data_IF_039278591178
#
_entry.id   IF_039278591178
#
_cell.length_a   1.000
_cell.length_b   1.000
_cell.length_c   1.000
_cell.angle_alpha   90.00
_cell.angle_beta   90.00
_cell.angle_gamma   90.00
#
_symmetry.space_group_name_H-M   'P 1'
#
loop_
_entity.id
_entity.type
_entity.pdbx_description
1 polymer ?
#
# COMPACT_ATOMS: atom_id res chain seq x y z
N UNK A 1 -1.51 6.75 -14.04
CA UNK A 1 -2.33 7.15 -13.55
C UNK A 1 -3.52 6.84 -12.90
N UNK A 2 -3.99 6.94 -11.76
CA UNK A 2 -5.36 6.56 -11.05
C UNK A 2 -6.72 7.21 -11.12
N UNK A 3 -7.64 6.57 -10.84
CA UNK A 3 -9.07 6.95 -10.90
C UNK A 3 -9.31 7.98 -9.96
N UNK A 4 -10.09 8.42 -9.79
CA UNK A 4 -10.04 10.42 -9.27
C UNK A 4 -11.11 9.85 -8.48
N UNK A 5 -11.90 9.23 -8.69
CA UNK A 5 -13.46 8.21 -8.16
C UNK A 5 -13.52 6.69 -8.07
N UNK A 6 -14.30 5.85 -7.23
CA UNK A 6 -14.32 5.19 -7.09
C UNK A 6 -15.57 4.52 -6.40
N UNK A 7 -16.79 4.17 -6.63
CA UNK A 7 -17.61 3.90 -5.85
C UNK A 7 -18.05 2.24 -5.26
N UNK A 8 -18.24 2.12 -4.49
CA UNK A 8 -18.38 0.68 -3.98
C UNK A 8 -20.30 0.04 -3.64
N UNK A 9 -20.74 -1.30 -3.93
CA UNK A 9 -22.03 -1.58 -4.18
C UNK A 9 -21.85 -1.25 -2.17
N UNK A 10 -23.60 -1.10 -1.93
CA UNK A 10 -23.69 -1.09 -0.94
C UNK A 10 -23.18 -2.31 -0.06
N UNK A 11 -23.82 -3.31 -0.79
CA UNK A 11 -23.30 -4.73 -0.56
C UNK A 11 -21.97 -5.38 -0.12
N UNK A 12 -20.97 -4.98 -0.54
CA UNK A 12 -19.65 -4.71 -0.52
C UNK A 12 -19.96 -5.18 0.83
N UNK A 13 -18.88 -6.22 1.44
CA UNK A 13 -17.66 -6.49 2.18
C UNK A 13 -16.33 -5.63 2.21
N UNK A 14 -16.15 -4.58 3.33
CA UNK A 14 -15.24 -3.61 3.38
C UNK A 14 -13.97 -4.18 4.57
N UNK A 15 -12.78 -4.15 4.07
CA UNK A 15 -11.73 -4.41 4.74
C UNK A 15 -10.80 -3.07 4.51
N UNK A 16 -10.98 -2.96 6.15
CA UNK A 16 -9.99 -1.56 6.13
C UNK A 16 -8.42 -1.94 6.68
N UNK A 17 -7.02 -1.46 6.02
CA UNK A 17 -5.84 -2.23 6.31
C UNK A 17 -5.45 -1.04 7.15
N UNK A 18 -4.89 -1.41 8.05
CA UNK A 18 -4.17 -0.65 9.07
C UNK A 18 -2.90 -0.21 7.93
N UNK A 19 -2.17 0.86 8.36
CA UNK A 19 -0.79 1.18 7.93
C UNK A 19 0.25 0.17 8.25
N UNK A 20 1.06 -0.10 7.16
CA UNK A 20 1.91 -1.25 6.85
C UNK A 20 3.07 -0.79 6.79
N UNK A 21 3.76 -1.97 7.27
CA UNK A 21 5.27 -0.80 7.94
C UNK A 21 6.31 -1.78 7.03
N UNK A 22 7.20 -1.61 6.71
CA UNK A 22 8.40 -2.30 6.12
C UNK A 22 9.28 -3.52 7.27
N UNK A 23 8.43 -3.77 7.97
CA UNK A 23 8.66 -4.83 8.88
C UNK A 23 8.34 -5.89 8.02
N UNK A 24 9.65 -7.38 7.87
CA UNK A 24 9.48 -8.60 7.57
C UNK A 24 8.41 -8.76 8.54
N UNK A 25 7.92 -10.41 7.93
CA UNK A 25 7.33 -11.08 9.09
C UNK A 25 8.76 -11.84 10.32
N UNK A 26 9.99 -11.52 9.77
CA UNK A 26 11.20 -12.35 10.82
C UNK A 26 11.29 -10.84 11.84
N UNK A 27 11.25 -9.80 11.40
CA UNK A 27 11.25 -8.50 12.32
C UNK A 27 12.68 -7.58 11.82
N UNK A 28 12.85 -8.37 10.11
CA UNK A 28 14.03 -7.28 9.57
C UNK A 28 13.24 -6.36 9.04
N UNK A 29 13.76 -5.14 8.62
CA UNK A 29 13.83 -4.55 8.03
C UNK A 29 14.63 -3.48 6.77
N UNK A 30 14.39 -3.45 5.74
CA UNK A 30 15.00 -3.57 4.48
C UNK A 30 16.10 -2.45 4.48
N UNK A 31 17.34 -2.23 4.12
CA UNK A 31 18.22 -1.52 4.65
C UNK A 31 17.66 0.04 3.37
N UNK A 32 17.35 -0.42 2.13
CA UNK A 32 17.11 0.79 0.99
C UNK A 32 15.70 0.70 0.64
N UNK A 33 15.23 2.01 0.25
CA UNK A 33 13.44 2.28 -0.26
C UNK A 33 12.88 0.72 -0.85
N UNK A 34 13.81 0.46 -1.99
CA UNK A 34 12.65 -0.70 -2.82
C UNK A 34 12.65 -1.02 -1.73
N UNK A 35 13.49 -1.84 -1.27
CA UNK A 35 13.54 -3.27 -0.34
C UNK A 35 12.25 -3.12 0.71
N UNK A 36 12.16 -1.76 1.40
CA UNK A 36 11.11 -1.37 1.86
C UNK A 36 9.48 -1.24 1.27
N UNK A 37 9.72 -0.72 0.18
CA UNK A 37 8.38 -1.24 -0.41
C UNK A 37 7.78 -2.21 -0.58
N UNK A 38 8.75 -3.24 -1.08
CA UNK A 38 8.44 -4.88 -1.44
C UNK A 38 8.21 -5.08 -0.30
N UNK A 39 8.59 -4.98 1.28
CA UNK A 39 7.97 -5.01 2.63
C UNK A 39 6.74 -5.25 2.79
N UNK A 40 6.59 -3.61 2.47
CA UNK A 40 4.96 -3.21 2.63
C UNK A 40 3.78 -3.54 2.13
N UNK A 41 4.21 -3.47 0.65
CA UNK A 41 3.47 -4.47 -0.51
C UNK A 41 3.01 -6.13 0.28
N UNK A 42 4.32 -6.83 0.19
CA UNK A 42 3.89 -8.03 0.89
C UNK A 42 3.29 -8.02 2.09
N UNK A 43 3.50 -7.16 2.95
CA UNK A 43 2.40 -6.82 4.28
C UNK A 43 0.91 -6.98 3.75
N UNK A 44 0.66 -6.33 3.02
CA UNK A 44 -0.22 -5.48 2.30
C UNK A 44 -1.11 -6.60 1.79
N UNK A 45 -0.60 -7.50 1.02
CA UNK A 45 -1.08 -8.27 0.00
C UNK A 45 -1.44 -9.38 0.90
N UNK A 46 -0.27 -9.75 2.25
CA UNK A 46 -1.02 -10.88 3.00
C UNK A 46 -2.02 -10.34 3.66
N UNK A 47 -2.63 -9.08 3.93
CA UNK A 47 -3.27 -8.67 4.90
C UNK A 47 -5.05 -9.17 4.10
N UNK A 48 -4.88 -8.69 2.77
CA UNK A 48 -5.68 -9.26 1.49
C UNK A 48 -6.15 -10.33 2.02
N UNK A 49 -5.18 -11.14 1.16
CA UNK A 49 -5.27 -12.81 1.25
C UNK A 49 -6.03 -13.66 2.60
N UNK A 50 -5.61 -12.66 3.65
CA UNK A 50 -6.23 -13.39 5.20
C UNK A 50 -8.03 -13.24 5.13
N UNK A 51 -8.42 -12.03 4.24
CA UNK A 51 -9.88 -12.03 4.21
C UNK A 51 -10.07 -12.19 2.94
N UNK A 52 -9.55 -13.54 2.05
CA UNK A 52 -10.00 -14.09 0.85
C UNK A 52 -9.75 -12.94 -0.80
N UNK A 53 -9.52 -11.59 -0.60
CA UNK A 53 -9.80 -10.81 -1.35
C UNK A 53 -7.98 -10.55 -2.34
N UNK A 54 -8.18 -10.24 -3.26
CA UNK A 54 -7.09 -9.70 -4.12
C UNK A 54 -6.88 -8.08 -4.54
N UNK A 55 -5.47 -8.42 -5.03
CA UNK A 55 -5.34 -6.90 -5.55
C UNK A 55 -6.48 -6.04 -6.02
N UNK A 56 -7.12 -6.85 -6.80
CA UNK A 56 -8.61 -6.35 -7.66
C UNK A 56 -9.89 -5.93 -6.92
N UNK A 57 -9.74 -6.42 -5.72
CA UNK A 57 -10.81 -5.87 -4.42
C UNK A 57 -9.97 -4.29 -3.95
N UNK A 58 -8.66 -3.56 -3.93
CA UNK A 58 -8.72 -2.38 -3.42
C UNK A 58 -8.97 -1.47 -4.02
N UNK A 59 -9.35 -0.71 -3.35
CA UNK A 59 -10.37 0.64 -3.29
C UNK A 59 -9.89 2.07 -3.38
N UNK A 60 -9.09 1.86 -1.99
CA UNK A 60 -8.36 3.36 -2.02
C UNK A 60 -6.84 2.68 -1.43
N UNK A 61 -6.04 3.14 -2.08
CA UNK A 61 -4.55 2.72 -0.97
C UNK A 61 -3.84 4.52 -0.92
N UNK A 62 -3.00 4.79 0.61
CA UNK A 62 -2.96 5.96 0.47
C UNK A 62 -1.63 5.68 1.03
N UNK A 63 -0.51 6.35 0.41
CA UNK A 63 0.80 6.05 0.84
C UNK A 63 1.46 7.40 1.06
N UNK A 64 2.19 7.08 2.21
CA UNK A 64 2.80 7.86 2.93
C UNK A 64 4.35 7.63 2.86
N UNK A 65 5.01 8.97 2.24
CA UNK A 65 6.29 8.46 1.61
C UNK A 65 7.04 10.02 2.80
N UNK A 66 8.19 9.43 3.26
CA UNK A 66 9.44 10.46 3.93
C UNK A 66 10.13 11.07 2.85
N UNK A 67 10.17 11.34 1.58
CA UNK A 67 10.72 11.85 1.21
C UNK A 67 10.08 12.19 -0.57
N UNK A 68 10.41 13.01 -0.91
CA UNK A 68 9.79 13.31 -2.32
C UNK A 68 10.38 12.00 -3.82
N UNK A 69 12.16 12.32 -3.45
CA UNK A 69 12.94 11.68 -4.25
C UNK A 69 12.22 10.19 -4.03
N UNK A 70 11.26 9.86 -3.67
CA UNK A 70 11.21 8.46 -3.29
C UNK A 70 9.98 8.01 -4.46
N UNK A 71 9.67 8.83 -5.13
CA UNK A 71 7.69 9.11 -5.61
C UNK A 71 8.67 8.08 -6.64
N UNK A 72 9.64 7.66 -7.41
CA UNK A 72 9.51 7.14 -8.79
C UNK A 72 9.63 5.67 -8.65
N UNK A 73 10.60 4.99 -7.95
CA UNK A 73 10.66 3.84 -7.38
C UNK A 73 9.03 3.38 -6.82
N UNK A 74 8.56 4.38 -5.63
CA UNK A 74 7.01 4.23 -5.05
C UNK A 74 5.84 3.79 -6.26
N UNK A 75 5.81 4.30 -7.12
CA UNK A 75 4.83 4.30 -8.22
C UNK A 75 5.49 3.42 -9.12
N UNK A 76 6.67 3.03 -9.38
CA UNK A 76 6.93 1.47 -10.30
C UNK A 76 6.80 0.60 -9.33
N UNK A 77 7.16 0.40 -8.17
CA UNK A 77 6.43 -1.16 -7.38
C UNK A 77 5.08 -1.02 -7.23
N UNK A 78 4.24 0.43 -7.21
CA UNK A 78 3.10 -0.19 -6.88
C UNK A 78 2.17 -0.74 -8.24
N UNK A 79 2.92 -0.33 -9.20
CA UNK A 79 2.38 -0.25 -10.32
C UNK A 79 2.74 -2.66 -10.85
N UNK A 80 3.79 -2.75 -10.55
CA UNK A 80 4.16 -3.65 -10.61
C UNK A 80 3.50 -4.76 -9.78
N UNK A 81 2.86 -4.22 -8.80
CA UNK A 81 1.76 -4.95 -7.78
C UNK A 81 0.78 -4.92 -7.85
N UNK A 82 0.02 -4.00 -8.60
CA UNK A 82 -1.53 -3.89 -8.82
C UNK A 82 -1.24 -4.65 -10.38
N UNK A 83 -0.49 -4.44 -11.06
CA UNK A 83 -1.17 -4.28 -12.48
C UNK A 83 -1.85 -3.44 -13.26
N UNK A 84 -2.96 -4.17 -13.50
CA UNK A 84 -3.91 -2.84 -13.99
C UNK A 84 -4.79 -2.33 -13.44
N UNK A 85 -4.98 -2.64 -11.45
CA UNK A 85 -5.70 -2.55 -11.06
C UNK A 85 -5.79 -0.52 -10.12
N UNK A 86 -6.50 -0.03 -10.77
CA UNK A 86 -6.69 1.61 -10.90
C UNK A 86 -7.33 1.45 -9.86
N UNK A 87 -7.35 1.82 -8.04
CA UNK A 87 -7.64 1.99 -6.98
C UNK A 87 -7.23 3.64 -7.24
N UNK A 88 -8.20 4.73 -5.70
CA UNK A 88 -7.99 5.72 -5.76
C UNK A 88 -7.48 5.52 -4.99
N UNK A 89 -6.17 6.92 -5.33
CA UNK A 89 -4.86 6.94 -4.88
C UNK A 89 -4.67 7.97 -3.83
N UNK A 90 -3.63 8.40 -3.00
CA UNK A 90 -3.12 9.62 -2.74
C UNK A 90 -1.69 9.30 -1.98
N UNK A 91 -0.97 10.09 -2.78
CA UNK A 91 0.33 9.91 -2.12
C UNK A 91 1.20 11.24 -1.16
N UNK A 92 1.19 11.42 0.16
CA UNK A 92 1.67 12.66 0.70
C UNK A 92 2.82 12.34 1.31
N UNK A 93 3.69 13.25 1.82
CA UNK A 93 5.27 13.27 2.28
C UNK A 93 4.80 13.77 3.91
N UNK A 94 5.50 12.80 5.11
CA UNK A 94 4.86 12.74 6.01
C UNK A 94 6.34 12.12 7.09
N UNK A 95 6.56 12.23 7.92
CA UNK A 95 7.23 11.70 8.87
C UNK A 95 6.24 10.20 9.81
N UNK A 96 6.97 9.47 9.08
CA UNK A 96 6.48 7.89 9.94
C UNK A 96 7.03 8.24 11.27
N UNK A 97 6.45 7.15 12.12
CA UNK A 97 6.14 6.59 13.37
C UNK A 97 7.89 6.61 14.08
N UNK A 98 8.34 5.60 13.61
CA UNK A 98 9.91 5.19 13.26
C UNK A 98 11.10 5.61 12.29
N UNK A 99 12.19 6.18 13.01
CA UNK A 99 12.92 7.12 12.28
C UNK A 99 13.21 6.08 10.85
N UNK A 100 13.66 4.86 10.91
CA UNK A 100 13.80 3.89 9.74
C UNK A 100 12.69 3.59 9.12
N UNK A 101 11.50 4.05 8.82
CA UNK A 101 10.71 3.36 8.02
C UNK A 101 10.27 4.53 7.18
N UNK A 102 10.68 4.42 5.97
CA UNK A 102 11.12 5.00 4.61
C UNK A 102 9.62 5.45 4.08
N UNK A 103 8.56 4.39 4.32
CA UNK A 103 7.14 4.67 3.84
C UNK A 103 6.29 4.23 4.90
N UNK A 104 5.22 4.46 4.78
CA UNK A 104 3.63 3.04 5.06
C UNK A 104 2.25 3.65 4.00
N UNK A 105 1.54 2.31 4.00
CA UNK A 105 0.31 2.07 3.15
C UNK A 105 -0.61 1.82 3.96
N UNK A 106 -1.37 2.58 3.92
CA UNK A 106 -3.09 1.95 4.01
C UNK A 106 -3.71 1.74 3.34
N UNK A 107 -4.82 1.04 3.23
CA UNK A 107 -5.55 0.22 2.31
C UNK A 107 -7.22 0.28 2.57
N UNK A 108 -8.17 0.39 1.73
CA UNK A 108 -9.54 0.07 2.04
C UNK A 108 -9.72 -0.92 0.54
N UNK A 109 -10.29 -2.17 0.82
CA UNK A 109 -10.66 -3.04 0.18
C UNK A 109 -12.41 -3.32 0.08
N UNK A 110 -12.79 -3.78 -1.20
CA UNK A 110 -14.41 -3.95 -1.16
C UNK A 110 -14.27 -5.27 -1.83
N UNK A 111 -15.24 -6.26 -1.87
CA UNK A 111 -15.83 -7.35 -2.30
C UNK A 111 -16.98 -7.93 -2.01
#
# INVERSE_FOLDING_TARGET
MGTHGLEVPASARLLFISGQIPVRPDGGVPADFEGQCDAVWDNLLAVLASARMRPEHLVKVTTYLTRRDQAEINGRVRRERLGEVRPALTVVIVETFAAEWLLEIEAIAAA
#
